data_IF_896765643633
#
_entry.id   IF_896765643633
#
_cell.length_a   1.000
_cell.length_b   1.000
_cell.length_c   1.000
_cell.angle_alpha   90.00
_cell.angle_beta   90.00
_cell.angle_gamma   90.00
#
_symmetry.space_group_name_H-M   'P 1'
#
loop_
_entity.id
_entity.type
_entity.pdbx_description
1 polymer ?
#
# COMPACT_ATOMS: atom_id res chain seq x y z
N UNK A 1 2.00 26.93 3.91
CA UNK A 1 2.52 26.04 2.39
C UNK A 1 1.22 26.32 1.64
N UNK A 2 1.19 26.47 -0.09
CA UNK A 2 0.29 26.23 -0.54
C UNK A 2 -0.14 24.85 -1.52
N UNK A 3 -1.64 24.48 -0.96
CA UNK A 3 -1.71 23.22 -1.16
C UNK A 3 -1.85 22.28 -2.10
N UNK A 4 -1.56 23.00 -3.45
CA UNK A 4 -1.25 22.91 -4.56
C UNK A 4 0.14 22.81 -4.80
N UNK A 5 0.97 23.43 -4.28
CA UNK A 5 2.49 23.19 -4.02
C UNK A 5 2.74 21.49 -3.33
N UNK A 6 1.96 21.28 -2.54
CA UNK A 6 2.15 20.03 -1.56
C UNK A 6 1.84 19.10 -2.51
N UNK A 7 0.73 18.99 -2.62
CA UNK A 7 0.30 18.00 -3.77
C UNK A 7 1.43 17.49 -5.09
N UNK A 8 1.74 18.85 -5.02
CA UNK A 8 2.54 18.59 -6.43
C UNK A 8 3.96 18.15 -6.23
N UNK A 9 4.46 17.73 -4.96
CA UNK A 9 5.25 16.77 -4.51
C UNK A 9 4.75 15.61 -4.79
N UNK A 10 3.65 15.16 -4.59
CA UNK A 10 3.39 14.21 -4.38
C UNK A 10 2.98 13.55 -5.79
N UNK A 11 2.51 13.97 -6.49
CA UNK A 11 2.36 14.23 -8.35
C UNK A 11 3.58 14.19 -8.99
N UNK A 12 4.71 14.61 -8.44
CA UNK A 12 6.10 14.58 -9.14
C UNK A 12 6.70 13.33 -8.71
N UNK A 13 6.41 12.59 -7.57
CA UNK A 13 6.77 11.08 -7.58
C UNK A 13 6.04 10.30 -8.01
N UNK A 14 4.58 10.20 -7.55
CA UNK A 14 4.16 9.57 -8.54
C UNK A 14 2.34 10.04 -9.06
N UNK A 15 2.98 10.08 -10.42
CA UNK A 15 2.28 11.21 -11.40
C UNK A 15 0.42 10.64 -11.40
N UNK A 16 -0.51 11.51 -11.60
CA UNK A 16 -1.64 10.68 -11.93
C UNK A 16 -2.34 9.85 -12.94
N UNK A 17 -1.51 10.24 -14.13
CA UNK A 17 -1.58 9.55 -15.20
C UNK A 17 -1.38 8.59 -15.17
N UNK A 18 -0.58 7.73 -13.48
CA UNK A 18 -0.16 6.13 -13.56
C UNK A 18 -1.48 5.66 -12.95
N UNK A 19 -2.54 6.24 -12.72
CA UNK A 19 -3.67 5.35 -12.00
C UNK A 19 -4.25 4.81 -12.75
N UNK A 20 -5.07 3.78 -12.13
CA UNK A 20 -6.03 2.91 -12.74
C UNK A 20 -7.69 3.59 -13.67
N UNK A 21 -7.97 3.40 -14.60
CA UNK A 21 -8.97 3.59 -15.35
C UNK A 21 -10.23 4.08 -13.99
N UNK A 22 -10.45 2.49 -13.18
CA UNK A 22 -11.61 2.80 -12.54
C UNK A 22 -11.11 3.79 -11.25
N UNK A 23 -9.97 3.87 -10.96
CA UNK A 23 -9.65 4.51 -9.64
C UNK A 23 -9.85 6.02 -9.44
N UNK A 24 -9.68 6.54 -8.45
CA UNK A 24 -10.36 8.03 -7.71
C UNK A 24 -8.74 8.64 -6.99
N UNK A 25 -7.90 8.64 -7.59
CA UNK A 25 -6.68 9.37 -7.35
C UNK A 25 -6.88 10.71 -7.56
N UNK A 26 -6.13 11.96 -6.33
CA UNK A 26 -6.15 13.17 -6.86
C UNK A 26 -7.13 13.81 -5.62
N UNK A 27 -7.58 14.88 -5.54
CA UNK A 27 -8.48 15.50 -4.83
C UNK A 27 -10.05 15.02 -4.92
N UNK A 28 -10.32 14.38 -3.36
CA UNK A 28 -11.42 13.84 -3.23
C UNK A 28 -12.28 14.86 -2.38
N UNK A 29 -11.99 15.27 -1.65
CA UNK A 29 -12.41 16.74 -1.02
C UNK A 29 -11.63 17.70 -1.03
N UNK A 30 -12.03 19.17 -1.72
CA UNK A 30 -10.95 20.14 -1.93
C UNK A 30 -12.17 21.31 -1.85
N UNK A 31 -11.63 22.10 -0.62
CA UNK A 31 -12.43 23.30 -0.03
C UNK A 31 -11.38 24.60 -0.62
N UNK A 32 -12.07 25.67 -0.24
CA UNK A 32 -11.50 26.75 -0.65
C UNK A 32 -10.20 27.30 0.08
N UNK A 33 -9.87 26.64 0.88
CA UNK A 33 -8.54 27.16 1.99
C UNK A 33 -7.62 26.49 1.12
N UNK A 34 -6.68 27.15 0.81
CA UNK A 34 -5.24 27.32 0.00
C UNK A 34 -3.98 26.89 0.52
N UNK A 35 -3.93 28.02 2.03
CA UNK A 35 -2.85 27.60 3.07
C UNK A 35 -3.18 26.34 3.58
N UNK A 36 -2.21 25.19 3.70
CA UNK A 36 -2.41 24.28 4.79
C UNK A 36 -0.74 24.85 5.63
N UNK A 37 -0.94 24.33 6.88
CA UNK A 37 0.16 23.92 7.76
C UNK A 37 0.57 23.01 8.44
N UNK A 38 -0.28 21.79 8.39
CA UNK A 38 -0.38 20.36 9.37
C UNK A 38 -1.23 19.88 8.77
N UNK A 39 -0.20 18.18 7.86
CA UNK A 39 -1.32 17.47 7.50
C UNK A 39 -1.33 16.56 7.99
N UNK A 40 -2.15 15.76 8.08
CA UNK A 40 -2.29 13.80 8.37
C UNK A 40 -1.92 12.72 7.17
N UNK A 41 -0.90 11.98 7.47
CA UNK A 41 -1.27 11.03 6.90
C UNK A 41 -1.76 9.73 6.72
N UNK A 42 -2.57 8.92 6.09
CA UNK A 42 -3.51 7.94 6.75
C UNK A 42 -3.15 6.50 5.38
N UNK A 43 -3.23 5.57 5.69
CA UNK A 43 -3.74 4.80 4.75
C UNK A 43 -4.95 4.68 4.56
N UNK A 44 -6.11 4.89 4.87
CA UNK A 44 -7.58 4.69 4.90
C UNK A 44 -8.16 6.15 5.68
N UNK A 45 -8.81 6.65 5.15
CA UNK A 45 -9.73 7.49 5.99
C UNK A 45 -11.25 7.27 5.94
N UNK A 46 -11.47 6.53 7.60
CA UNK A 46 -12.60 6.52 7.94
C UNK A 46 -13.17 7.86 8.81
N UNK A 47 -14.37 7.58 9.39
CA UNK A 47 -14.49 8.62 10.76
C UNK A 47 -13.83 8.82 11.70
N UNK A 48 -12.98 7.37 12.09
CA UNK A 48 -11.97 8.00 13.17
C UNK A 48 -11.02 8.44 12.86
N UNK A 49 -10.48 8.23 11.93
CA UNK A 49 -8.86 9.27 10.78
C UNK A 49 -9.47 10.61 10.94
N UNK A 50 -10.97 10.75 10.76
CA UNK A 50 -11.35 11.85 9.69
C UNK A 50 -11.46 12.86 11.42
N UNK A 51 -11.71 12.38 12.75
CA UNK A 51 -11.65 12.93 13.85
C UNK A 51 -10.39 13.44 14.47
N UNK A 52 -9.75 12.27 14.14
CA UNK A 52 -7.80 12.77 14.43
C UNK A 52 -7.29 13.58 13.90
N UNK A 53 -7.52 13.33 12.36
CA UNK A 53 -7.56 15.22 12.22
C UNK A 53 -7.94 16.39 12.75
N UNK A 54 -9.15 16.35 12.87
CA UNK A 54 -9.71 17.66 13.23
C UNK A 54 -8.89 17.59 15.04
N UNK A 55 -8.60 17.09 15.63
CA UNK A 55 -8.31 16.77 17.02
C UNK A 55 -6.92 17.13 16.80
N UNK A 56 -6.10 16.74 16.06
CA UNK A 56 -4.92 17.46 16.05
C UNK A 56 -4.85 18.75 14.99
N UNK A 57 -5.90 19.52 14.81
CA UNK A 57 -5.98 20.60 13.88
C UNK A 57 -5.13 20.24 13.08
N UNK A 58 -5.18 19.14 11.73
CA UNK A 58 -5.05 19.13 10.72
C UNK A 58 -5.89 19.69 9.54
N UNK A 59 -4.96 20.65 8.88
CA UNK A 59 -5.49 21.40 7.54
C UNK A 59 -6.20 20.74 6.54
N UNK A 60 -5.60 19.65 6.19
CA UNK A 60 -5.71 18.27 5.22
C UNK A 60 -5.07 16.69 5.39
N UNK A 61 -5.82 16.40 4.97
CA UNK A 61 -5.43 14.61 5.23
C UNK A 61 -4.90 14.62 3.55
N UNK A 62 -3.75 13.32 3.44
CA UNK A 62 -3.02 12.74 2.61
C UNK A 62 -3.36 11.50 3.05
N UNK A 63 -4.32 10.81 1.83
CA UNK A 63 -4.45 9.47 2.06
C UNK A 63 -3.86 8.23 0.80
N UNK A 64 -3.47 6.74 1.04
CA UNK A 64 -3.28 6.05 0.19
C UNK A 64 -4.79 5.32 -0.47
N UNK A 65 -5.65 4.89 -0.05
CA UNK A 65 -6.79 4.85 -0.25
C UNK A 65 -7.85 6.09 -0.62
N UNK A 66 -8.47 5.65 -1.84
CA UNK A 66 -9.93 6.35 -2.16
C UNK A 66 -11.04 6.35 -1.19
N UNK A 67 -11.75 7.56 -1.47
CA UNK A 67 -12.85 7.42 -0.92
C UNK A 67 -14.11 7.49 -1.46
N UNK A 68 -14.75 6.50 -2.04
CA UNK A 68 -15.81 6.02 -2.90
C UNK A 68 -17.48 6.77 -2.60
N UNK A 69 -17.13 7.03 -1.29
CA UNK A 69 -18.59 7.84 -0.90
C UNK A 69 -17.98 8.64 0.26
N UNK A 70 -17.93 10.03 -0.17
CA UNK A 70 -17.55 10.97 0.82
C UNK A 70 -19.05 11.57 1.66
N UNK A 71 -18.67 11.05 3.50
CA UNK A 71 -19.79 11.42 3.72
C UNK A 71 -19.78 13.35 4.20
N UNK A 72 -20.96 14.10 4.53
CA UNK A 72 -20.80 15.16 4.33
C UNK A 72 -19.79 15.49 5.78
N UNK A 73 -19.96 15.07 6.72
CA UNK A 73 -18.96 15.82 7.94
C UNK A 73 -17.78 15.91 7.37
N UNK A 74 -16.95 14.90 5.76
CA UNK A 74 -15.80 15.69 5.65
C UNK A 74 -15.43 16.18 4.66
N UNK A 75 -16.29 17.06 4.47
CA UNK A 75 -16.01 18.32 3.41
C UNK A 75 -15.82 19.34 4.31
N UNK A 76 -15.52 19.11 5.44
CA UNK A 76 -14.36 20.35 6.00
C UNK A 76 -12.89 20.50 6.09
N UNK A 77 -12.25 19.55 5.54
CA UNK A 77 -10.94 19.11 5.78
C UNK A 77 -10.67 19.09 4.21
N UNK A 78 -9.62 19.56 3.43
CA UNK A 78 -9.02 18.87 2.31
C UNK A 78 -8.71 17.10 2.16
N UNK A 79 -8.40 16.60 1.39
CA UNK A 79 -8.61 15.14 1.57
C UNK A 79 -8.01 14.71 -0.08
N UNK A 80 -6.43 14.57 0.13
CA UNK A 80 -5.93 14.42 -1.38
C UNK A 80 -5.55 12.59 -1.18
N UNK A 81 -5.60 11.57 -2.38
CA UNK A 81 -5.30 10.57 -2.46
C UNK A 81 -4.41 10.07 -3.40
N UNK A 82 -3.40 9.24 -3.22
CA UNK A 82 -2.64 8.78 -4.13
C UNK A 82 -2.59 6.91 -4.01
N UNK A 83 -3.35 6.12 -4.73
CA UNK A 83 -3.92 5.15 -4.74
C UNK A 83 -2.78 4.31 -5.57
N UNK A 84 -3.64 3.61 -6.74
CA UNK A 84 -2.76 2.98 -7.95
C UNK A 84 -1.93 3.55 -8.70
N UNK A 85 -1.67 4.82 -8.56
CA UNK A 85 -0.49 5.60 -9.16
C UNK A 85 0.52 5.49 -8.21
N UNK A 86 0.54 4.97 -7.15
CA UNK A 86 1.80 5.11 -6.24
C UNK A 86 1.68 3.72 -5.76
N UNK A 87 0.96 2.83 -6.35
CA UNK A 87 1.23 1.65 -6.35
C UNK A 87 2.58 0.87 -7.35
N UNK A 88 2.02 1.74 -8.80
CA UNK A 88 3.01 1.76 -10.14
C UNK A 88 4.25 2.13 -10.06
N UNK A 89 4.28 3.22 -9.36
CA UNK A 89 5.80 4.00 -9.24
C UNK A 89 6.72 3.13 -8.46
N UNK A 90 7.89 3.25 -9.08
CA UNK A 90 9.75 2.98 -8.15
C UNK A 90 9.46 3.22 -6.73
N UNK A 91 9.58 2.75 -5.71
CA UNK A 91 10.04 3.50 -4.34
C UNK A 91 8.08 3.05 -3.70
N UNK A 92 7.45 3.09 -4.47
CA UNK A 92 5.82 2.77 -3.97
C UNK A 92 5.74 1.43 -2.97
N UNK A 93 4.29 1.58 -3.13
CA UNK A 93 3.53 0.38 -2.03
C UNK A 93 3.94 -0.63 -1.79
N UNK A 94 4.42 -1.78 -3.10
CA UNK A 94 5.15 -2.98 -3.21
C UNK A 94 6.28 -2.32 -3.14
N UNK A 95 7.08 -2.01 -3.11
CA UNK A 95 9.26 -1.78 -2.92
C UNK A 95 9.32 -1.51 -1.66
N UNK A 96 8.06 -0.53 -1.04
CA UNK A 96 8.49 -0.02 0.41
C UNK A 96 8.01 -1.50 1.26
N UNK A 97 7.42 -2.40 0.74
CA UNK A 97 6.81 -3.74 1.37
C UNK A 97 7.86 -4.58 1.41
N UNK A 98 8.97 -4.78 -0.11
CA UNK A 98 9.82 -5.89 -0.15
C UNK A 98 10.86 -5.14 0.76
N UNK A 99 10.92 -4.25 0.64
CA UNK A 99 12.28 -3.37 1.25
C UNK A 99 12.10 -3.39 3.26
N UNK A 100 11.31 -3.66 3.50
CA UNK A 100 10.96 -3.92 5.09
C UNK A 100 11.05 -5.57 5.11
N UNK A 101 10.63 -6.36 4.58
CA UNK A 101 11.60 -7.53 4.26
C UNK A 101 13.47 -7.92 4.52
N UNK A 102 13.77 -6.23 4.26
CA UNK A 102 15.05 -6.83 3.76
C UNK A 102 15.30 -7.63 2.06
N UNK A 103 15.00 -7.55 1.49
CA UNK A 103 14.56 -7.60 0.27
C UNK A 103 14.90 -6.87 -0.66
N UNK A 104 15.37 -6.86 -2.25
CA UNK A 104 15.63 -6.09 -2.94
C UNK A 104 14.46 -6.53 -4.66
N UNK A 105 13.67 -6.06 -4.99
CA UNK A 105 12.76 -6.58 -5.88
C UNK A 105 13.22 -5.19 -7.16
N UNK A 106 12.62 -6.21 -8.32
CA UNK A 106 12.98 -5.27 -9.49
C UNK A 106 11.53 -4.83 -10.19
N UNK A 107 11.07 -4.12 -11.21
CA UNK A 107 9.81 -4.05 -11.48
C UNK A 107 9.12 -4.91 -12.74
N UNK A 108 8.15 -5.30 -12.31
CA UNK A 108 7.54 -6.32 -14.38
C UNK A 108 6.89 -6.00 -14.39
N UNK A 109 5.96 -5.70 -15.30
CA UNK A 109 4.71 -5.02 -15.98
C UNK A 109 4.47 -3.19 -15.28
N UNK A 110 3.67 -3.23 -14.57
CA UNK A 110 2.95 -2.07 -13.79
C UNK A 110 2.94 -2.27 -12.27
N UNK A 111 2.39 -3.41 -11.50
CA UNK A 111 2.41 -3.38 -10.04
C UNK A 111 2.87 -4.07 -9.66
N UNK A 112 3.50 -5.76 -10.25
CA UNK A 112 4.59 -6.80 -9.38
C UNK A 112 6.28 -6.03 -9.55
N UNK A 113 6.37 -6.44 -8.58
CA UNK A 113 8.04 -6.55 -8.05
C UNK A 113 8.29 -8.14 -8.27
N UNK A 114 9.55 -8.41 -8.93
CA UNK A 114 10.17 -9.54 -8.83
C UNK A 114 11.39 -9.51 -8.24
N UNK A 115 11.82 -10.45 -6.88
CA UNK A 115 12.85 -10.91 -6.12
C UNK A 115 13.65 -11.96 -6.83
N UNK A 116 14.73 -12.44 -7.12
CA UNK A 116 15.67 -13.00 -7.80
C UNK A 116 16.06 -13.49 -6.67
N UNK A 117 16.15 -14.87 -5.70
CA UNK A 117 16.56 -15.07 -4.49
C UNK A 117 16.05 -16.51 -3.98
N UNK A 118 17.43 -17.33 -4.10
CA UNK A 118 17.28 -18.71 -3.50
C UNK A 118 17.09 -18.52 -1.96
N UNK A 119 16.03 -18.64 -1.00
CA UNK A 119 15.33 -18.70 0.04
C UNK A 119 14.55 -19.55 0.14
N UNK A 120 14.71 -20.61 1.66
CA UNK A 120 14.04 -21.31 2.01
C UNK A 120 12.32 -20.70 2.25
N UNK A 121 11.42 -21.53 1.95
CA UNK A 121 10.21 -21.01 2.91
C UNK A 121 9.90 -20.89 3.69
N UNK A 122 10.67 -21.41 4.80
CA UNK A 122 10.49 -21.23 6.27
C UNK A 122 11.26 -19.33 6.80
N UNK A 123 12.46 -19.44 6.01
CA UNK A 123 13.32 -18.48 6.13
C UNK A 123 12.59 -17.08 5.85
N UNK A 124 11.62 -17.29 4.46
CA UNK A 124 11.00 -16.27 3.89
C UNK A 124 9.33 -16.16 4.77
N UNK A 125 8.83 -17.06 5.21
CA UNK A 125 7.55 -17.14 6.71
C UNK A 125 8.26 -16.22 7.56
N UNK A 126 9.56 -16.55 7.95
CA UNK A 126 10.12 -15.66 9.00
C UNK A 126 10.21 -14.10 8.91
N UNK A 127 10.67 -13.87 7.24
CA UNK A 127 10.89 -12.41 7.51
C UNK A 127 9.57 -11.91 7.02
N UNK A 128 8.52 -12.47 6.50
CA UNK A 128 7.03 -11.62 6.04
C UNK A 128 6.49 -11.62 7.59
N UNK A 129 6.80 -12.69 8.60
CA UNK A 129 6.13 -12.42 10.12
C UNK A 129 6.43 -11.18 10.81
N UNK A 130 7.76 -10.72 10.27
CA UNK A 130 7.99 -9.54 11.09
C UNK A 130 7.37 -8.56 10.65
N UNK A 131 6.69 -8.34 9.51
CA UNK A 131 6.04 -7.22 9.28
C UNK A 131 4.48 -7.51 8.89
N UNK A 132 4.25 -8.65 9.03
CA UNK A 132 2.81 -9.07 8.40
C UNK A 132 2.46 -10.51 9.75
N UNK A 133 2.52 -10.93 11.28
CA UNK A 133 2.53 -11.54 12.04
C UNK A 133 1.31 -12.49 11.94
N UNK A 134 0.21 -12.04 10.91
CA UNK A 134 -0.84 -13.42 10.75
C UNK A 134 -1.04 -13.80 9.60
N UNK A 135 -0.36 -13.43 8.51
CA UNK A 135 0.13 -13.73 7.59
C UNK A 135 0.14 -15.51 7.23
N UNK A 136 -1.29 -15.61 6.32
CA UNK A 136 -0.72 -17.71 5.75
C UNK A 136 -0.56 -18.37 5.29
N UNK A 137 0.33 -18.94 5.21
CA UNK A 137 1.17 -19.82 3.85
C UNK A 137 0.22 -20.43 3.02
N UNK A 138 0.04 -20.70 1.66
CA UNK A 138 -0.53 -21.65 1.11
C UNK A 138 0.90 -22.47 -0.05
N UNK A 139 1.16 -23.71 0.72
CA UNK A 139 2.10 -24.32 -0.07
C UNK A 139 1.36 -25.61 -0.31
N UNK A 140 0.78 -26.27 -1.24
CA UNK A 140 -0.36 -27.44 -1.87
C UNK A 140 0.54 -28.57 -2.04
N UNK A 141 2.03 -27.98 -2.79
CA UNK A 141 2.76 -29.04 -3.31
C UNK A 141 4.36 -29.07 -2.22
N UNK A 142 3.93 -28.48 -0.96
CA UNK A 142 5.05 -29.05 0.04
C UNK A 142 6.80 -28.30 -0.26
N UNK A 143 6.80 -27.90 -1.42
CA UNK A 143 7.92 -27.03 -1.66
C UNK A 143 8.64 -26.30 -0.45
N UNK A 144 9.69 -26.43 -0.31
CA UNK A 144 11.15 -26.32 0.74
C UNK A 144 11.35 -24.98 0.47
N UNK A 145 12.01 -24.93 -1.00
CA UNK A 145 12.80 -23.42 -1.44
C UNK A 145 12.11 -22.66 -2.83
N UNK A 146 12.47 -21.51 -2.70
CA UNK A 146 12.34 -20.68 -3.60
C UNK A 146 12.66 -19.47 -4.09
N UNK A 147 13.26 -19.53 -5.40
CA UNK A 147 14.37 -18.75 -6.04
C UNK A 147 13.35 -17.46 -6.96
N UNK A 148 12.27 -17.14 -7.08
CA UNK A 148 12.18 -16.00 -8.14
C UNK A 148 10.40 -16.44 -7.12
N UNK A 149 10.68 -14.67 -6.79
CA UNK A 149 9.44 -14.50 -5.77
C UNK A 149 8.66 -13.09 -6.66
N UNK A 150 7.27 -13.38 -6.69
CA UNK A 150 6.40 -12.00 -7.32
C UNK A 150 5.93 -11.45 -6.19
N UNK A 151 5.89 -10.01 -5.73
CA UNK A 151 4.84 -9.53 -4.98
C UNK A 151 4.55 -8.58 -5.73
N UNK A 152 2.56 -8.66 -4.80
CA UNK A 152 1.97 -7.17 -4.70
C UNK A 152 1.65 -6.53 -3.72
N UNK A 153 1.46 -5.76 -2.90
CA UNK A 153 1.17 -5.32 -1.60
C UNK A 153 -0.37 -4.94 -2.12
N UNK A 154 -1.38 -5.25 -1.10
CA UNK A 154 -2.69 -5.14 -1.11
C UNK A 154 -3.26 -6.44 -1.99
N UNK A 155 -4.60 -6.12 -2.86
CA UNK A 155 -5.63 -7.13 -3.30
C UNK A 155 -4.55 -7.27 -4.97
N UNK A 156 -3.33 -8.32 -4.69
CA UNK A 156 -2.63 -8.40 -6.03
C UNK A 156 -3.11 -9.87 -6.69
N UNK A 157 -4.06 -10.50 -6.42
CA UNK A 157 -4.58 -11.80 -6.89
C UNK A 157 -4.88 -11.80 -8.53
N UNK A 158 -5.22 -10.55 -9.10
CA UNK A 158 -5.78 -10.75 -10.77
C UNK A 158 -4.17 -10.71 -11.55
N UNK A 159 -2.97 -10.62 -10.13
CA UNK A 159 -1.75 -10.64 -11.30
C UNK A 159 -1.13 -12.34 -10.96
N UNK A 160 -2.03 -13.21 -10.56
CA UNK A 160 -1.63 -14.39 -10.55
C UNK A 160 -0.97 -15.23 -11.07
N UNK A 161 -1.72 -15.32 -12.60
CA UNK A 161 -1.47 -15.57 -13.91
C UNK A 161 0.27 -14.93 -14.35
N UNK A 162 0.41 -13.25 -14.05
CA UNK A 162 1.51 -12.73 -14.77
C UNK A 162 2.71 -13.14 -13.95
N UNK A 163 2.38 -13.93 -12.83
CA UNK A 163 3.57 -14.23 -12.07
C UNK A 163 4.00 -15.63 -12.24
N UNK A 164 3.07 -16.51 -12.82
CA UNK A 164 2.95 -17.60 -13.32
C UNK A 164 3.67 -17.44 -14.72
N UNK A 165 3.64 -16.53 -15.63
CA UNK A 165 4.12 -16.55 -17.07
C UNK A 165 5.59 -15.67 -17.00
N UNK A 166 5.80 -15.23 -15.51
CA UNK A 166 7.08 -14.78 -15.31
C UNK A 166 7.64 -15.96 -14.56
N UNK A 167 7.58 -17.15 -14.27
CA UNK A 167 8.14 -18.32 -14.11
C UNK A 167 8.56 -18.20 -12.63
N UNK A 168 7.42 -17.45 -12.06
CA UNK A 168 7.89 -17.11 -10.30
C UNK A 168 7.43 -18.60 -9.46
N UNK A 169 7.98 -18.87 -8.62
CA UNK A 169 7.84 -20.13 -7.64
C UNK A 169 6.79 -19.75 -6.30
N UNK A 170 7.42 -18.71 -6.40
CA UNK A 170 6.20 -18.10 -5.17
C UNK A 170 5.52 -16.72 -5.39
N UNK A 171 4.38 -16.17 -5.04
CA UNK A 171 3.48 -15.33 -4.86
C UNK A 171 3.37 -14.74 -3.49
N UNK A 172 3.66 -13.25 -3.12
CA UNK A 172 3.30 -12.56 -2.08
C UNK A 172 2.37 -11.53 -1.93
N UNK A 173 0.95 -11.65 -1.71
CA UNK A 173 -0.39 -10.60 -1.84
C UNK A 173 -1.21 -10.48 -0.44
N UNK A 174 -2.19 -9.64 -0.47
CA UNK A 174 -3.34 -9.81 0.30
C UNK A 174 -4.21 -10.39 -0.36
N UNK A 175 -5.33 -10.03 0.68
CA UNK A 175 -7.07 -10.94 -0.07
C UNK A 175 -6.77 -12.00 -0.64
N UNK A 176 -6.19 -12.81 -0.63
CA UNK A 176 -6.09 -14.79 -0.91
C UNK A 176 -7.40 -15.15 -0.77
N UNK A 177 -8.56 -15.74 -1.48
CA UNK A 177 -9.79 -16.15 -1.69
C UNK A 177 -9.41 -17.97 -1.46
N UNK A 178 -10.47 -18.03 -0.38
CA UNK A 178 -10.27 -19.48 -0.45
C UNK A 178 -9.72 -20.31 -1.37
N UNK A 179 -10.92 -20.43 -2.61
CA UNK A 179 -10.75 -21.01 -4.30
C UNK A 179 -9.16 -20.32 -4.93
N UNK A 180 -9.00 -19.68 -4.91
CA UNK A 180 -7.54 -18.99 -5.14
C UNK A 180 -6.40 -20.28 -4.25
N UNK A 181 -6.29 -20.14 -3.34
CA UNK A 181 -5.56 -20.60 -2.36
C UNK A 181 -5.80 -22.65 -2.62
N UNK A 182 -6.73 -22.72 -2.58
CA UNK A 182 -6.93 -24.12 -2.68
C UNK A 182 -6.53 -24.71 -4.75
N UNK A 183 -6.76 -23.69 -5.36
CA UNK A 183 -5.95 -23.92 -6.66
C UNK A 183 -4.50 -23.16 -6.85
N UNK A 184 -3.81 -22.66 -5.92
CA UNK A 184 -2.23 -22.17 -6.03
C UNK A 184 -1.78 -23.60 -6.57
N UNK A 185 -0.47 -23.20 -7.66
CA UNK A 185 0.04 -24.26 -8.23
C UNK A 185 1.48 -23.58 -7.89
N UNK A 186 2.12 -22.25 -7.25
CA UNK A 186 3.03 -22.14 -6.96
C UNK A 186 2.89 -21.76 -4.90
N UNK A 187 3.98 -21.49 -4.72
CA UNK A 187 3.78 -21.24 -2.98
C UNK A 187 3.42 -19.63 -3.31
N UNK A 188 2.40 -19.48 -1.87
CA UNK A 188 1.71 -18.39 -2.01
C UNK A 188 1.88 -17.91 -0.29
N UNK A 189 1.87 -16.23 -0.07
CA UNK A 189 1.57 -16.14 1.08
C UNK A 189 0.41 -14.25 1.16
N UNK A 190 -0.49 -15.31 1.61
CA UNK A 190 -1.28 -13.95 2.33
C UNK A 190 -0.66 -12.92 3.37
N UNK A 191 -0.80 -11.99 3.03
CA UNK A 191 -0.10 -10.81 4.06
C UNK A 191 -0.95 -10.12 4.50
N UNK A 192 -2.05 -9.99 3.79
CA UNK A 192 -2.94 -8.86 5.14
C UNK A 192 -3.00 -7.80 3.52
N UNK A 193 -3.83 -7.42 3.27
CA UNK A 193 -3.90 -5.71 2.34
C UNK A 193 -3.13 -4.99 3.41
N UNK A 194 -4.08 -4.60 5.11
CA UNK A 194 -3.25 -3.51 5.75
C UNK A 194 -2.10 -3.53 5.97
N UNK A 195 -1.01 -4.89 6.41
CA UNK A 195 0.24 -4.85 6.63
C UNK A 195 1.00 -4.89 5.59
N UNK A 196 0.46 -5.31 4.39
CA UNK A 196 1.48 -4.97 2.83
C UNK A 196 1.62 -3.38 2.63
N UNK A 197 0.58 -2.71 3.18
CA UNK A 197 0.62 -1.15 2.79
C UNK A 197 0.34 -0.21 3.76
N UNK A 198 0.38 -0.33 5.04
CA UNK A 198 0.35 0.72 5.77
C UNK A 198 1.70 1.14 5.78
N UNK A 199 2.98 0.57 5.53
CA UNK A 199 4.18 1.43 5.49
C UNK A 199 4.42 2.51 4.27
N UNK A 200 3.27 2.70 2.92
CA UNK A 200 3.62 4.08 2.07
C UNK A 200 3.44 5.09 2.86
N UNK A 201 2.73 5.18 4.32
CA UNK A 201 3.29 6.59 4.82
C UNK A 201 4.14 6.70 5.22
N UNK A 202 5.74 6.09 5.45
CA UNK A 202 6.78 6.99 5.37
C UNK A 202 7.16 7.18 3.90
N UNK A 203 6.61 6.69 3.03
CA UNK A 203 7.07 7.32 1.49
C UNK A 203 6.37 8.89 1.46
N UNK A 204 5.04 8.91 1.80
CA UNK A 204 4.53 10.46 1.87
C UNK A 204 5.16 10.96 3.07
N UNK A 205 5.56 10.83 4.29
CA UNK A 205 5.80 11.29 5.25
C UNK A 205 7.83 11.60 4.52
N UNK A 206 8.09 10.83 4.22
CA UNK A 206 9.35 11.24 2.72
C UNK A 206 9.56 11.99 1.92
N UNK A 207 8.12 12.46 1.57
CA UNK A 207 8.18 13.39 0.16
C UNK A 207 8.22 14.68 1.37
N UNK A 208 7.17 15.02 2.44
CA UNK A 208 6.84 16.10 2.94
C UNK A 208 7.17 16.41 4.08
N UNK A 209 7.81 15.79 4.76
CA UNK A 209 8.37 16.44 6.03
C UNK A 209 9.44 17.70 6.16
N UNK A 210 10.04 18.09 5.59
CA UNK A 210 10.64 19.19 5.53
C UNK A 210 10.10 20.42 4.79
N UNK A 211 8.62 20.39 4.55
CA UNK A 211 7.72 21.12 3.42
C UNK A 211 7.31 21.77 4.74
N UNK A 212 6.50 20.67 5.78
CA UNK A 212 5.25 21.28 6.47
C UNK A 212 5.25 20.16 7.06
N UNK A 213 4.40 20.46 8.78
CA UNK A 213 4.06 19.67 9.63
C UNK A 213 3.29 18.79 9.24
N UNK A 214 3.50 17.42 9.82
CA UNK A 214 2.64 16.38 9.49
C UNK A 214 3.00 15.61 10.90
N UNK A 215 1.23 14.76 10.53
CA UNK A 215 1.38 13.92 11.63
C UNK A 215 0.58 12.67 11.19
N UNK A 216 1.47 11.59 11.48
CA UNK A 216 0.85 10.06 11.18
C UNK A 216 -0.43 9.92 11.71
N UNK A 217 -1.38 9.24 11.17
CA UNK A 217 -2.49 8.72 11.74
C UNK A 217 -2.15 7.50 12.18
N UNK A 218 -3.31 7.43 13.53
CA UNK A 218 -2.74 5.97 14.75
C UNK A 218 -3.96 5.12 13.74
N UNK A 219 -3.76 4.07 13.22
CA UNK A 219 -3.98 2.92 12.63
C UNK A 219 -3.82 1.45 12.47
N UNK A 220 -4.95 0.84 12.54
CA UNK A 220 -4.54 -0.37 13.42
C UNK A 220 -5.49 -1.30 11.79
N UNK A 221 -5.51 -2.96 11.55
CA UNK A 221 -5.60 -3.42 10.96
C UNK A 221 -7.19 -3.57 11.18
N UNK A 222 -7.72 -3.99 10.85
CA UNK A 222 -9.69 -4.04 11.26
C UNK A 222 -9.80 -5.87 11.74
N UNK A 223 -8.81 -6.11 10.82
CA UNK A 223 -8.46 -7.69 11.39
C UNK A 223 -8.34 -8.28 12.63
N UNK A 224 -8.59 -8.58 13.71
CA UNK A 224 -7.82 -8.90 14.96
C UNK A 224 -7.97 -10.65 14.67
N UNK A 225 -6.49 -11.18 15.37
CA UNK A 225 -6.78 -12.93 16.10
C UNK A 225 -7.42 -12.72 16.82
N UNK A 226 -7.99 -13.72 17.48
CA UNK A 226 -8.62 -14.61 18.52
C UNK A 226 -7.81 -15.23 19.10
#
# INVERSE_FOLDING_TARGET
MNKYDLVKIIENFAPLELQEKWDCSGWIVETSQIDVKRVMIALTVDEKIFKQALNKNCDMIISHHPLFSIPLAFRGIDIYCAHTNMDKVLGGTTDTFIEALGLNGSPEGEFLRIVEKNISVKELSQKIKKVSPNARLINNNGIQNVSKIAFCAGSGMDLYNEAIENKCDCFVTGDIKYHNAVDAQIVMFDVGHFESEILIKKVFYGLIKDKIEVVIADENSPFKTI
#
